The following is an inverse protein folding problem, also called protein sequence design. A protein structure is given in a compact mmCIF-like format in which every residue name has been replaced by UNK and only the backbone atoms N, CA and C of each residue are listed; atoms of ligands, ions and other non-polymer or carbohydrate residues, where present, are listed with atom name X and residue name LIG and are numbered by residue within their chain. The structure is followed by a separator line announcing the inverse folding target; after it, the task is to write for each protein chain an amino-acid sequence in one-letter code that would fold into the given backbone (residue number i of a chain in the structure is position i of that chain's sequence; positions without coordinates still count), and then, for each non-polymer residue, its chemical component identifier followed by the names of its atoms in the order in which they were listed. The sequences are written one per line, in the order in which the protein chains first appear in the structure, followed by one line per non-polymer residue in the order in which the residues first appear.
data_IF_197751642906
#
_entry.id   IF_197751642906
#
_cell.length_a   1.000
_cell.length_b   1.000
_cell.length_c   1.000
_cell.angle_alpha   90.00
_cell.angle_beta   90.00
_cell.angle_gamma   90.00
#
_symmetry.space_group_name_H-M   'P 1'
#
loop_
_entity.id
_entity.type
_entity.pdbx_description
1 polymer ?
#
# COMPACT_ATOMS: atom_id res chain seq x y z
N UNK A 1 -21.02 -23.88 10.57
CA UNK A 1 -20.75 -22.35 9.46
C UNK A 1 -20.05 -22.93 8.67
N UNK A 2 -19.75 -22.78 7.25
CA UNK A 2 -19.26 -23.05 6.24
C UNK A 2 -18.64 -21.45 5.81
N UNK A 3 -17.43 -20.91 6.61
CA UNK A 3 -16.85 -19.72 6.69
C UNK A 3 -16.21 -19.72 4.85
N UNK A 4 -16.63 -18.91 4.53
CA UNK A 4 -16.40 -18.94 2.84
C UNK A 4 -14.99 -18.07 2.85
N UNK A 5 -14.38 -18.60 2.45
CA UNK A 5 -12.39 -18.22 2.10
C UNK A 5 -12.34 -17.70 1.22
N UNK A 6 -13.49 -18.24 -0.16
CA UNK A 6 -13.13 -17.47 -1.70
C UNK A 6 -12.56 -15.99 -1.31
N UNK A 7 -11.33 -15.36 -2.29
CA UNK A 7 -11.48 -14.16 -2.22
C UNK A 7 -11.74 -14.21 -3.77
N UNK A 8 -12.17 -12.96 -4.15
CA UNK A 8 -12.09 -12.35 -5.49
C UNK A 8 -11.43 -11.23 -5.51
N UNK A 9 -10.16 -11.38 -6.60
CA UNK A 9 -9.32 -10.32 -6.60
C UNK A 9 -9.80 -9.21 -7.69
N UNK A 10 -9.67 -7.98 -7.25
CA UNK A 10 -9.96 -6.52 -8.15
C UNK A 10 -9.36 -5.76 -7.66
N UNK A 11 -8.42 -5.46 -9.59
CA UNK A 11 -7.38 -4.41 -9.84
C UNK A 11 -6.17 -5.08 -9.38
N UNK A 12 -4.74 -4.28 -9.88
CA UNK A 12 -3.53 -4.92 -9.91
C UNK A 12 -3.65 -6.14 -10.57
N UNK A 13 -2.33 -7.16 -11.01
CA UNK A 13 -1.99 -7.86 -11.50
C UNK A 13 -2.90 -9.20 -11.67
N UNK A 14 -3.58 -9.59 -10.71
CA UNK A 14 -4.23 -10.81 -10.64
C UNK A 14 -5.96 -10.50 -10.61
N UNK A 15 -6.16 -9.08 -11.13
CA UNK A 15 -7.47 -9.18 -11.27
C UNK A 15 -8.41 -9.67 -12.22
N UNK A 16 -9.48 -10.50 -11.36
CA UNK A 16 -10.55 -10.96 -12.27
C UNK A 16 -10.73 -11.94 -11.54
N UNK A 17 -9.35 -12.88 -10.88
CA UNK A 17 -8.78 -14.19 -10.79
C UNK A 17 -9.36 -14.33 -9.00
N UNK A 18 -9.65 -15.64 -8.85
CA UNK A 18 -10.24 -16.29 -7.59
C UNK A 18 -9.36 -17.00 -6.82
N UNK A 19 -9.01 -16.63 -5.26
CA UNK A 19 -8.40 -17.08 -4.82
C UNK A 19 -8.56 -17.49 -3.46
N UNK A 20 -8.14 -18.98 -2.76
CA UNK A 20 -8.35 -19.08 -0.91
C UNK A 20 -7.72 -18.18 -0.16
N UNK A 21 -8.31 -17.45 0.62
CA UNK A 21 -7.97 -16.40 1.58
C UNK A 21 -7.80 -17.23 2.99
N UNK A 22 -8.60 -17.92 2.90
CA UNK A 22 -8.75 -18.88 4.60
C UNK A 22 -9.66 -17.77 5.41
N UNK A 23 -10.10 -16.94 4.80
CA UNK A 23 -11.58 -15.92 5.67
C UNK A 23 -9.90 -14.48 6.41
N UNK A 24 -9.34 -14.55 5.66
CA UNK A 24 -7.98 -12.89 6.08
C UNK A 24 -8.80 -11.80 5.81
N UNK A 25 -8.61 -10.74 6.64
CA UNK A 25 -8.45 -9.38 6.27
C UNK A 25 -7.52 -9.31 4.73
N UNK A 26 -6.27 -9.61 5.09
CA UNK A 26 -5.05 -9.25 4.17
C UNK A 26 -4.89 -10.47 3.05
N UNK A 27 -4.69 -10.38 2.21
CA UNK A 27 -4.05 -11.12 0.77
C UNK A 27 -3.20 -10.55 0.50
N UNK A 28 -2.02 -11.52 0.06
CA UNK A 28 -0.47 -11.12 -0.40
C UNK A 28 -0.06 -12.10 -1.30
N UNK A 29 0.25 -11.94 -2.45
CA UNK A 29 0.72 -12.60 -3.68
C UNK A 29 1.72 -11.91 -3.94
N UNK A 30 2.97 -13.02 -3.90
CA UNK A 30 4.12 -12.52 -4.83
C UNK A 30 4.31 -12.79 -6.30
N UNK A 31 4.54 -12.04 -7.04
CA UNK A 31 4.22 -11.93 -8.45
C UNK A 31 6.00 -10.88 -8.54
N UNK A 32 6.87 -11.59 -9.59
CA UNK A 32 7.87 -11.19 -9.91
C UNK A 32 8.93 -10.82 -8.71
N UNK A 33 8.84 -11.43 -7.63
CA UNK A 33 9.55 -10.99 -6.31
C UNK A 33 8.86 -9.75 -5.91
N UNK A 34 8.06 -9.26 -5.99
CA UNK A 34 7.34 -8.45 -5.42
C UNK A 34 5.99 -8.70 -4.36
N UNK A 35 5.65 -8.22 -3.12
CA UNK A 35 4.72 -8.82 -2.39
C UNK A 35 3.44 -7.89 -2.85
N UNK A 36 2.20 -8.27 -3.81
CA UNK A 36 0.69 -7.66 -3.62
C UNK A 36 -0.15 -7.58 -2.97
N UNK A 37 -0.54 -7.04 -2.82
CA UNK A 37 -1.32 -6.83 -1.60
C UNK A 37 -3.21 -6.12 -1.92
N UNK A 38 -3.66 -7.22 -1.30
CA UNK A 38 -5.37 -7.31 -1.74
C UNK A 38 -5.89 -7.16 -0.56
N UNK A 39 -6.90 -6.15 0.23
CA UNK A 39 -7.35 -6.26 1.31
C UNK A 39 -9.08 -6.75 1.04
N UNK A 40 -9.36 -6.99 1.98
CA UNK A 40 -10.62 -7.80 1.99
C UNK A 40 -11.62 -6.59 2.06
N UNK A 41 -13.37 -6.29 1.27
CA UNK A 41 -14.13 -5.82 1.41
C UNK A 41 -15.33 -6.22 1.88
N UNK A 42 -16.56 -5.47 2.17
CA UNK A 42 -17.11 -5.90 2.48
C UNK A 42 -18.13 -6.22 1.22
N UNK A 43 -18.14 -6.55 -0.18
CA UNK A 43 -18.67 -6.53 -1.03
C UNK A 43 -18.23 -7.92 -1.19
N UNK A 44 -19.40 -9.06 -1.86
CA UNK A 44 -19.40 -10.30 -2.34
C UNK A 44 -19.30 -9.83 -3.54
N UNK A 45 -18.99 -11.33 -4.72
CA UNK A 45 -18.82 -11.55 -5.66
C UNK A 45 -19.50 -12.85 -5.81
N UNK A 46 -20.35 -12.66 -6.91
CA UNK A 46 -21.60 -14.00 -7.46
C UNK A 46 -22.28 -14.86 -5.94
N UNK A 47 -22.65 -16.36 -6.00
CA UNK A 47 -23.24 -17.10 -4.54
C UNK A 47 -21.78 -16.85 -3.44
N UNK A 48 -20.84 -17.13 -3.45
CA UNK A 48 -19.97 -17.41 -2.93
C UNK A 48 -18.34 -16.47 -2.53
N UNK A 49 -18.27 -15.36 -3.17
CA UNK A 49 -16.95 -14.66 -2.96
C UNK A 49 -16.74 -13.71 -2.24
N UNK A 50 -15.65 -13.58 -1.48
CA UNK A 50 -15.74 -11.62 -0.97
C UNK A 50 -14.71 -11.28 -1.79
N UNK A 51 -15.11 -9.95 -2.02
CA UNK A 51 -14.09 -9.13 -3.17
C UNK A 51 -12.78 -8.42 -2.13
N UNK A 52 -11.65 -8.75 -2.58
CA UNK A 52 -10.56 -8.00 -2.05
C UNK A 52 -10.26 -6.87 -3.24
N UNK A 53 -9.95 -5.98 -2.96
CA UNK A 53 -9.74 -4.77 -3.60
C UNK A 53 -7.95 -4.83 -3.48
N UNK A 54 -7.16 -4.25 -5.09
CA UNK A 54 -5.77 -4.03 -4.75
C UNK A 54 -5.45 -2.80 -4.27
N UNK A 55 -4.62 -2.86 -2.58
CA UNK A 55 -3.94 -1.92 -1.91
C UNK A 55 -2.59 -1.51 -2.61
N UNK A 56 -1.49 -2.15 -3.22
CA UNK A 56 -0.33 -1.73 -3.51
C UNK A 56 0.50 -3.55 -3.57
N UNK A 57 1.41 -2.86 -3.62
CA UNK A 57 2.59 -3.78 -3.97
C UNK A 57 3.96 -3.27 -3.08
N UNK A 58 4.85 -4.28 -2.04
CA UNK A 58 5.69 -3.80 -1.36
C UNK A 58 6.71 -4.76 -1.84
N UNK A 59 7.77 -4.45 -1.13
CA UNK A 59 9.26 -5.15 -1.72
C UNK A 59 8.91 -6.39 -0.55
N UNK A 60 9.14 -7.57 -0.47
CA UNK A 60 9.43 -8.64 0.51
C UNK A 60 9.90 -8.41 1.51
N UNK A 61 11.01 -7.45 1.57
CA UNK A 61 11.87 -7.38 2.91
C UNK A 61 11.27 -5.73 3.84
N UNK A 62 10.49 -5.57 3.25
CA UNK A 62 9.63 -3.96 3.63
C UNK A 62 10.65 -2.88 3.84
N UNK A 63 10.29 -1.76 3.13
CA UNK A 63 10.64 -0.73 3.74
C UNK A 63 10.41 -0.35 5.09
N UNK A 64 11.37 -0.07 6.34
CA UNK A 64 11.01 -0.10 7.62
C UNK A 64 9.91 1.32 7.64
N UNK A 65 9.08 0.83 8.68
CA UNK A 65 7.86 1.63 8.63
C UNK A 65 8.62 2.85 9.96
N UNK A 66 8.47 3.87 9.11
CA UNK A 66 9.22 5.18 10.12
C UNK A 66 10.27 5.53 9.79
N UNK A 67 11.45 5.34 9.03
CA UNK A 67 12.66 6.27 8.50
C UNK A 67 12.36 6.78 7.84
N UNK A 68 11.51 8.38 8.09
CA UNK A 68 11.71 9.71 7.18
C UNK A 68 13.24 9.97 7.55
N UNK A 69 13.90 9.95 6.52
CA UNK A 69 15.53 10.27 6.93
C UNK A 69 15.50 12.00 7.56
N UNK A 70 15.55 12.34 8.44
CA UNK A 70 15.58 13.57 9.32
C UNK A 70 16.73 14.49 8.33
N UNK A 71 16.91 14.53 7.36
CA UNK A 71 18.08 14.99 6.66
C UNK A 71 17.06 15.59 5.47
N UNK A 72 16.32 14.48 5.08
CA UNK A 72 15.27 14.74 3.97
C UNK A 72 14.40 15.99 4.36
N UNK A 73 14.41 16.08 5.82
CA UNK A 73 13.45 17.48 5.97
C UNK A 73 14.90 18.77 5.75
N UNK A 74 15.00 19.01 4.56
CA UNK A 74 15.74 19.71 3.96
C UNK A 74 15.09 21.35 4.48
N UNK A 75 15.52 21.92 5.45
CA UNK A 75 15.21 23.10 5.62
C UNK A 75 14.47 23.97 4.52
N UNK A 76 13.25 24.55 4.38
CA UNK A 76 13.12 25.11 3.40
C UNK A 76 14.03 26.52 3.80
N UNK A 77 14.59 26.91 2.44
CA UNK A 77 16.04 28.03 2.34
C UNK A 77 15.96 29.04 3.29
N UNK A 78 16.52 29.41 4.33
CA UNK A 78 16.69 30.36 5.41
C UNK A 78 16.68 31.64 4.39
N UNK A 79 15.36 32.46 4.33
CA UNK A 79 15.72 33.60 3.65
C UNK A 79 17.23 34.38 4.69
N UNK A 80 18.15 34.25 4.75
CA UNK A 80 19.31 34.87 5.55
C UNK A 80 19.47 35.76 4.47
N UNK A 81 18.51 37.00 4.54
CA UNK A 81 19.40 38.58 3.90
C UNK A 81 19.20 39.18 5.46
N UNK A 82 19.75 38.98 6.35
CA UNK A 82 19.89 39.93 7.69
C UNK A 82 21.26 41.01 6.88
N UNK A 83 20.87 42.53 6.47
CA UNK A 83 20.84 43.54 7.37
C UNK A 83 22.68 44.24 6.80
N UNK A 84 22.96 45.18 6.23
CA UNK A 84 23.45 46.14 6.33
C UNK A 84 24.04 47.16 5.56
N UNK A 85 23.49 48.32 5.81
CA UNK A 85 23.40 50.21 5.11
C UNK A 85 24.83 50.19 4.61
N UNK A 86 25.03 51.74 3.86
CA UNK A 86 25.92 52.16 3.49
C UNK A 86 25.64 53.16 2.54
N UNK A 87 25.58 54.63 2.95
CA UNK A 87 25.19 56.14 2.04
C UNK A 87 25.71 55.75 0.55
N UNK A 88 24.76 56.66 -0.24
CA UNK A 88 25.36 57.62 -1.13
C UNK A 88 24.42 58.01 -2.18
#
# INVERSE_FOLDING_TARGET
MDTNTKAHLVGGPRDGSTIDAGGDALVEVEIDGMMHRYIRTTQRHGENGTVYNYDGMVAPDGGEPGVEDPAARVASPKADAEGHGGKH
#
